data_IF_192226176389
#
_entry.id   IF_192226176389
#
_cell.length_a   1.000
_cell.length_b   1.000
_cell.length_c   1.000
_cell.angle_alpha   90.00
_cell.angle_beta   90.00
_cell.angle_gamma   90.00
#
_symmetry.space_group_name_H-M   'P 1'
#
loop_
_entity.id
_entity.type
_entity.pdbx_description
1 polymer ?
#
# COMPACT_ATOMS: atom_id res chain seq x y z
N UNK A 1 -15.70 -8.35 -6.97
CA UNK A 1 -14.86 -8.90 -8.49
C UNK A 1 -14.21 -9.62 -8.28
N UNK A 2 -14.14 -10.52 -9.68
CA UNK A 2 -13.50 -11.80 -9.74
C UNK A 2 -12.19 -11.53 -9.69
N UNK A 3 -11.02 -12.90 -9.60
CA UNK A 3 -9.80 -12.99 -9.36
C UNK A 3 -8.93 -12.46 -10.76
N UNK A 4 -9.49 -12.89 -11.44
CA UNK A 4 -9.18 -13.06 -12.84
C UNK A 4 -8.84 -10.84 -13.21
N UNK A 5 -10.45 -10.43 -13.14
CA UNK A 5 -10.61 -8.71 -13.17
C UNK A 5 -9.54 -8.25 -12.16
N UNK A 6 -9.38 -8.53 -10.97
CA UNK A 6 -8.80 -8.05 -10.10
C UNK A 6 -6.90 -7.73 -10.43
N UNK A 7 -6.45 -9.63 -10.43
CA UNK A 7 -5.01 -9.67 -11.07
C UNK A 7 -5.02 -8.19 -12.65
N UNK A 8 -5.98 -8.67 -13.48
CA UNK A 8 -5.66 -7.76 -14.45
C UNK A 8 -5.83 -6.12 -13.96
N UNK A 9 -6.54 -5.54 -13.22
CA UNK A 9 -6.66 -4.26 -12.69
C UNK A 9 -5.40 -3.78 -11.97
N UNK A 10 -4.91 -4.88 -11.23
CA UNK A 10 -3.53 -4.62 -10.72
C UNK A 10 -2.30 -4.26 -11.30
N UNK A 11 -2.49 -5.50 -12.47
CA UNK A 11 -1.38 -5.00 -13.38
C UNK A 11 -1.30 -4.01 -14.37
N UNK A 12 -2.58 -3.40 -14.63
CA UNK A 12 -2.86 -2.01 -15.45
C UNK A 12 -2.33 -0.51 -14.31
N UNK A 13 -2.69 -0.60 -13.05
CA UNK A 13 -2.22 0.32 -12.15
C UNK A 13 -0.51 -0.05 -11.61
N UNK A 14 -0.19 -0.97 -11.69
CA UNK A 14 1.74 -0.67 -11.36
C UNK A 14 2.33 -0.05 -12.19
N UNK A 15 2.14 0.17 -13.80
CA UNK A 15 2.79 1.39 -15.03
C UNK A 15 2.54 2.40 -14.53
N UNK A 16 1.14 2.58 -13.91
CA UNK A 16 1.19 3.91 -13.99
C UNK A 16 1.69 4.35 -12.35
N UNK A 17 1.84 3.46 -11.35
CA UNK A 17 2.25 3.90 -10.10
C UNK A 17 3.56 3.83 -10.15
N UNK A 18 4.03 3.84 -11.25
CA UNK A 18 5.91 3.47 -11.19
C UNK A 18 6.79 4.19 -12.12
N UNK A 19 5.65 5.41 -12.67
CA UNK A 19 6.45 6.56 -13.46
C UNK A 19 6.42 7.87 -12.67
N UNK A 20 7.52 8.32 -13.37
CA UNK A 20 7.98 9.73 -12.97
C UNK A 20 7.01 10.51 -14.08
N UNK A 21 6.59 11.77 -13.64
CA UNK A 21 6.90 12.41 -12.32
C UNK A 21 6.01 12.11 -11.82
N UNK A 22 6.16 12.03 -10.32
CA UNK A 22 4.77 11.38 -9.47
C UNK A 22 4.19 12.82 -9.23
N UNK A 23 2.46 12.90 -9.30
CA UNK A 23 1.62 14.13 -9.39
C UNK A 23 0.73 13.58 -8.48
N UNK A 24 -0.68 14.87 -8.00
CA UNK A 24 -1.32 14.33 -7.32
C UNK A 24 -2.58 13.84 -8.21
N UNK A 25 -2.42 13.36 -9.17
CA UNK A 25 -2.98 13.07 -10.59
C UNK A 25 -3.32 11.48 -10.13
N UNK A 26 -2.42 11.11 -9.59
CA UNK A 26 -2.17 9.50 -9.38
C UNK A 26 -2.95 9.22 -8.19
N UNK A 27 -3.11 10.04 -7.12
CA UNK A 27 -3.97 9.38 -5.74
C UNK A 27 -4.84 8.63 -5.91
N UNK A 28 -6.14 8.37 -6.78
CA UNK A 28 -7.01 7.74 -6.85
C UNK A 28 -6.42 5.72 -7.02
N UNK A 29 -5.52 6.16 -7.97
CA UNK A 29 -4.92 4.95 -8.71
C UNK A 29 -4.15 4.45 -7.71
N UNK A 30 -3.08 5.35 -6.45
CA UNK A 30 -2.38 4.82 -5.50
C UNK A 30 -3.51 4.10 -4.47
N UNK A 31 -4.75 4.84 -4.03
CA UNK A 31 -5.95 3.98 -3.17
C UNK A 31 -6.40 2.97 -3.67
N UNK A 32 -6.64 2.82 -4.70
CA UNK A 32 -7.44 1.57 -5.39
C UNK A 32 -6.75 0.78 -5.50
N UNK A 33 -5.22 0.78 -5.82
CA UNK A 33 -3.76 -0.82 -5.68
C UNK A 33 -4.42 -0.92 -4.17
N UNK A 34 -3.54 0.21 -3.11
CA UNK A 34 -3.72 -0.23 -1.84
C UNK A 34 -5.07 -1.09 -1.35
N UNK A 35 -6.17 -0.69 -2.08
CA UNK A 35 -7.69 -0.94 -1.29
C UNK A 35 -7.62 -2.71 -2.04
N UNK A 36 -7.21 -2.65 -3.43
CA UNK A 36 -6.94 -4.00 -3.93
C UNK A 36 -5.76 -5.44 -3.06
N UNK A 37 -5.27 -4.66 -2.77
CA UNK A 37 -4.14 -5.65 -2.16
C UNK A 37 -4.88 -6.23 -0.80
N UNK A 38 -5.12 -4.69 -0.12
CA UNK A 38 -5.77 -5.02 1.03
C UNK A 38 -6.65 -5.79 1.33
N UNK A 39 -7.64 -6.02 0.14
CA UNK A 39 -8.56 -7.12 0.03
C UNK A 39 -8.43 -8.54 -0.30
N UNK A 40 -7.08 -8.72 -0.70
CA UNK A 40 -6.19 -9.35 -0.85
C UNK A 40 -5.45 -10.09 0.85
N UNK A 41 -5.08 -9.22 1.32
CA UNK A 41 -4.27 -9.79 3.27
C UNK A 41 -6.22 -10.24 3.33
N UNK A 42 -7.14 -9.71 3.36
CA UNK A 42 -8.31 -10.09 4.41
C UNK A 42 -8.41 -11.27 4.17
N UNK A 43 -8.02 -11.93 2.69
CA UNK A 43 -8.58 -13.45 2.25
C UNK A 43 -7.66 -14.30 3.25
N UNK A 44 -6.60 -13.93 3.39
CA UNK A 44 -5.84 -14.79 4.50
C UNK A 44 -5.78 -14.94 5.79
N UNK A 45 -5.82 -15.95 6.38
CA UNK A 45 -6.06 -16.22 7.79
C UNK A 45 -4.91 -15.26 8.68
N UNK A 46 -4.82 -15.51 10.00
CA UNK A 46 -3.76 -14.73 10.69
C UNK A 46 -2.47 -15.69 10.43
N UNK A 47 -2.01 -16.93 10.49
CA UNK A 47 -1.24 -17.71 9.97
C UNK A 47 -0.93 -17.60 8.81
N UNK A 48 -1.26 -17.29 7.19
CA UNK A 48 -0.73 -16.94 6.21
C UNK A 48 -0.09 -15.63 6.43
N UNK A 49 -0.94 -14.85 6.81
CA UNK A 49 0.10 -13.63 7.50
C UNK A 49 1.29 -13.02 8.04
N UNK A 50 1.41 -14.72 8.72
CA UNK A 50 2.49 -14.27 9.73
C UNK A 50 3.60 -14.76 9.10
N UNK A 51 3.25 -16.28 8.36
CA UNK A 51 4.15 -16.67 7.68
C UNK A 51 4.47 -17.21 6.40
N UNK A 52 3.80 -16.03 5.50
CA UNK A 52 4.15 -16.67 4.45
C UNK A 52 3.52 -15.29 3.40
N UNK A 53 2.15 -15.30 2.71
CA UNK A 53 1.35 -14.90 1.52
C UNK A 53 1.63 -12.73 2.25
N UNK A 54 1.16 -12.88 3.35
CA UNK A 54 1.35 -11.58 3.93
C UNK A 54 1.85 -10.77 3.55
N UNK A 55 3.27 -11.11 3.97
CA UNK A 55 4.45 -10.05 3.79
C UNK A 55 4.63 -9.63 2.31
N UNK A 56 4.75 -10.99 1.00
CA UNK A 56 4.61 -10.72 0.23
C UNK A 56 3.74 -9.78 -0.63
N UNK A 57 2.66 -9.66 -0.04
CA UNK A 57 1.27 -8.57 -0.44
C UNK A 57 1.59 -7.05 0.48
N UNK A 58 2.39 -6.98 1.74
CA UNK A 58 2.82 -5.64 2.28
C UNK A 58 3.63 -5.06 1.48
N UNK A 59 4.54 -5.73 1.00
CA UNK A 59 5.81 -4.98 0.22
C UNK A 59 4.68 -4.98 -0.92
N UNK A 60 4.05 -5.08 -1.76
CA UNK A 60 3.87 -4.35 -2.64
C UNK A 60 3.15 -3.01 -2.64
N UNK A 61 2.17 -2.79 -1.62
CA UNK A 61 2.08 -1.44 -0.58
C UNK A 61 3.12 -0.83 -0.46
N UNK A 62 3.85 -1.42 0.08
CA UNK A 62 5.41 -0.86 0.65
C UNK A 62 6.11 0.12 -0.59
N UNK A 63 6.63 -0.98 -1.63
CA UNK A 63 7.45 -0.41 -2.40
C UNK A 63 6.34 0.98 -3.31
N UNK A 64 4.63 0.71 -3.42
CA UNK A 64 4.21 2.06 -4.25
C UNK A 64 4.40 2.93 -3.32
N UNK A 65 3.96 2.93 -1.84
CA UNK A 65 3.85 4.11 -1.27
C UNK A 65 5.52 5.10 -1.18
N UNK A 66 6.48 3.82 -0.76
CA UNK A 66 8.06 4.55 -0.91
C UNK A 66 8.03 5.58 -2.04
N UNK A 67 7.55 4.77 -3.18
CA UNK A 67 8.21 5.82 -4.62
C UNK A 67 6.98 6.52 -4.38
N UNK A 68 6.00 6.79 -4.28
CA UNK A 68 5.05 7.85 -3.76
C UNK A 68 5.19 9.00 -2.85
N UNK A 69 5.76 8.34 -1.73
CA UNK A 69 6.44 9.00 -0.73
C UNK A 69 7.87 10.11 -1.24
N UNK A 70 7.96 11.26 -1.03
CA UNK A 70 9.00 12.10 -1.03
C UNK A 70 10.42 11.73 -1.06
N UNK A 71 10.28 10.75 0.13
CA UNK A 71 11.57 10.15 0.72
C UNK A 71 12.71 9.96 0.10
N UNK A 72 12.69 9.98 -1.66
CA UNK A 72 13.78 8.98 -2.47
C UNK A 72 14.06 9.95 -3.24
N UNK A 73 14.71 11.05 -3.16
CA UNK A 73 15.10 12.40 -3.76
C UNK A 73 14.72 14.01 -4.06
N UNK A 74 14.86 14.98 -3.38
CA UNK A 74 15.62 16.27 -3.75
C UNK A 74 14.71 16.92 -4.82
N UNK A 75 13.81 16.40 -5.63
CA UNK A 75 13.53 17.17 -7.04
C UNK A 75 11.95 16.96 -7.43
N UNK A 76 11.00 17.23 -6.29
CA UNK A 76 9.51 17.79 -7.32
C UNK A 76 8.81 18.46 -5.59
N UNK A 77 8.56 19.70 -6.27
CA UNK A 77 7.81 20.92 -5.09
C UNK A 77 6.30 20.48 -4.95
N UNK A 78 6.02 19.16 -5.39
CA UNK A 78 4.21 19.52 -5.26
C UNK A 78 4.04 17.98 -4.74
N UNK A 79 4.94 17.64 -3.01
CA UNK A 79 4.45 16.67 -2.21
C UNK A 79 3.42 16.54 -1.85
N UNK A 80 2.38 15.71 -2.29
CA UNK A 80 1.09 15.40 -2.32
C UNK A 80 1.12 14.76 -1.41
N UNK A 81 1.67 13.66 -1.14
CA UNK A 81 1.84 12.55 -0.26
C UNK A 81 2.92 12.43 0.70
N UNK A 82 2.35 13.31 1.57
CA UNK A 82 3.24 13.63 2.89
C UNK A 82 2.06 13.31 4.36
N UNK A 83 2.34 13.64 5.40
CA UNK A 83 1.53 13.62 6.64
C UNK A 83 0.19 14.07 6.87
N UNK A 84 0.24 15.14 6.13
CA UNK A 84 -0.58 16.61 6.08
C UNK A 84 -1.59 15.86 5.43
N UNK A 85 -1.28 15.90 3.92
CA UNK A 85 -1.69 16.14 2.65
C UNK A 85 -2.64 14.29 2.84
N UNK A 86 -2.19 13.77 2.93
CA UNK A 86 -2.23 12.05 3.18
C UNK A 86 -2.04 11.37 4.55
N UNK A 87 -2.79 11.36 5.58
CA UNK A 87 -2.45 10.97 6.86
C UNK A 87 -2.42 9.61 7.02
N UNK A 88 -3.84 8.77 5.91
CA UNK A 88 -4.31 7.91 6.11
C UNK A 88 -3.47 6.63 4.72
N UNK A 89 -2.78 7.53 4.47
CA UNK A 89 -1.86 6.87 3.08
C UNK A 89 -0.22 6.66 3.95
N UNK A 90 0.24 7.93 4.56
CA UNK A 90 1.15 7.85 5.80
C UNK A 90 1.30 6.80 7.02
N UNK A 91 0.03 6.51 7.54
CA UNK A 91 -0.40 5.54 8.42
C UNK A 91 -0.24 4.42 7.80
N UNK A 92 -0.64 4.09 6.49
CA UNK A 92 -0.32 2.50 6.11
C UNK A 92 1.05 2.56 5.62
N UNK A 93 1.97 3.42 4.98
CA UNK A 93 3.51 3.53 4.79
C UNK A 93 4.40 3.05 6.10
N UNK A 94 3.69 3.68 7.24
CA UNK A 94 4.67 3.61 8.46
C UNK A 94 4.35 2.19 9.34
N UNK A 95 2.75 1.24 8.90
CA UNK A 95 2.64 0.46 9.07
C UNK A 95 3.27 -0.94 8.09
N UNK A 96 3.27 -0.68 7.50
CA UNK A 96 3.51 -1.77 6.41
C UNK A 96 5.24 -2.00 6.45
N UNK A 97 5.87 -0.68 6.49
CA UNK A 97 6.93 -0.75 6.77
C UNK A 97 8.05 -1.28 8.38
N UNK A 98 6.71 -1.34 9.25
CA UNK A 98 7.40 -2.16 10.70
C UNK A 98 7.12 -3.57 10.29
N UNK A 99 6.42 -4.25 9.37
CA UNK A 99 5.93 -5.43 9.53
C UNK A 99 7.26 -6.19 8.54
N UNK A 100 7.87 -6.58 9.98
CA UNK A 100 9.16 -7.27 9.66
C UNK A 100 8.71 -8.43 8.96
N UNK A 101 9.44 -9.72 8.22
CA UNK A 101 9.07 -10.59 7.71
C UNK A 101 8.96 -11.70 8.92
N UNK A 102 9.92 -11.88 9.53
CA UNK A 102 9.74 -12.35 10.48
C UNK A 102 8.98 -12.16 12.35
N UNK A 103 8.49 -11.17 12.20
CA UNK A 103 7.89 -9.99 13.53
C UNK A 103 6.46 -11.00 13.59
N UNK A 104 6.14 -11.84 14.70
CA UNK A 104 4.90 -11.99 15.10
C UNK A 104 4.01 -10.92 16.04
N UNK A 105 3.41 -9.90 14.90
CA UNK A 105 2.75 -8.71 15.10
C UNK A 105 1.23 -8.87 14.92
N UNK A 106 0.50 -9.39 15.46
CA UNK A 106 -0.87 -9.26 15.51
C UNK A 106 -1.45 -7.69 14.94
N UNK A 107 -1.44 -7.39 15.90
CA UNK A 107 -1.93 -5.53 16.42
C UNK A 107 -1.46 -4.91 14.85
N UNK A 108 -0.41 -4.94 14.26
CA UNK A 108 0.01 -4.23 13.74
C UNK A 108 -0.52 -4.47 12.02
N UNK A 109 -1.25 -5.83 11.61
CA UNK A 109 -2.24 -6.34 10.88
C UNK A 109 -3.57 -5.94 11.20
N UNK A 110 -4.47 -5.90 11.92
CA UNK A 110 -5.28 -5.20 12.59
C UNK A 110 -5.36 -3.83 12.36
N UNK A 111 -4.66 -3.23 12.95
CA UNK A 111 -4.32 -1.77 12.66
C UNK A 111 -4.21 -1.44 11.11
N UNK A 112 -3.11 -2.01 10.12
CA UNK A 112 -3.51 -2.25 8.95
C UNK A 112 -4.71 -2.07 8.11
N UNK A 113 -5.33 -3.57 8.16
CA UNK A 113 -6.59 -3.35 7.78
C UNK A 113 -7.61 -2.23 7.87
N UNK A 114 -7.54 -1.69 9.31
CA UNK A 114 -8.02 -0.96 9.65
C UNK A 114 -7.94 0.80 8.82
N UNK A 115 -6.96 0.90 8.99
CA UNK A 115 -6.47 2.08 8.01
C UNK A 115 -6.57 2.30 6.63
N UNK A 116 -6.25 0.97 5.65
CA UNK A 116 -6.99 0.62 4.67
C UNK A 116 -8.51 0.74 4.60
N UNK A 117 -9.11 0.36 5.41
CA UNK A 117 -10.68 0.76 5.46
C UNK A 117 -10.78 2.17 5.46
N UNK A 118 -10.12 3.22 6.47
CA UNK A 118 -10.30 4.58 6.52
C UNK A 118 -9.95 5.60 5.22
N UNK A 119 -9.74 4.88 3.98
CA UNK A 119 -8.77 5.58 2.49
C UNK A 119 -10.39 5.94 1.91
N UNK A 120 -10.13 7.13 1.51
CA UNK A 120 -11.26 7.91 0.79
C UNK A 120 -10.94 7.90 -0.06
#
# INVERSE_FOLDING_TARGET
MNRSTRDRRISELRPLLTKEPITRAIRPATIEFVKLIGDDIRKLSLEERLIGEGTALVGKILSVLVLQSNETAGVNTDGWFNPYDEPVLERILELTSALDLDANQPEIWSDLSKAIDDLK
#
